data_IF_799300843083
#
_entry.id   IF_799300843083
#
_cell.length_a   1.000
_cell.length_b   1.000
_cell.length_c   1.000
_cell.angle_alpha   90.00
_cell.angle_beta   90.00
_cell.angle_gamma   90.00
#
_symmetry.space_group_name_H-M   'P 1'
#
loop_
_entity.id
_entity.type
_entity.pdbx_description
1 polymer ?
#
# COMPACT_ATOMS: atom_id res chain seq x y z
N UNK A 1 17.88 89.30 55.24
CA UNK A 1 16.54 88.00 55.02
C UNK A 1 16.42 88.66 53.37
N UNK A 2 16.00 88.13 52.68
CA UNK A 2 15.74 87.98 51.16
C UNK A 2 15.16 86.96 50.98
N UNK A 3 13.61 86.96 51.20
CA UNK A 3 12.31 86.35 50.44
C UNK A 3 12.29 86.13 48.98
N UNK A 4 13.00 85.00 48.45
CA UNK A 4 12.40 84.58 47.00
C UNK A 4 11.13 84.30 46.37
N UNK A 5 9.94 84.90 46.29
CA UNK A 5 9.02 84.18 46.05
C UNK A 5 8.96 83.59 44.46
N UNK A 6 9.07 82.82 44.20
CA UNK A 6 9.09 81.84 43.41
C UNK A 6 7.62 81.48 42.76
N UNK A 7 6.84 82.51 41.86
CA UNK A 7 5.77 82.49 41.02
C UNK A 7 5.53 81.05 40.40
N UNK A 8 4.69 79.82 41.00
CA UNK A 8 4.75 78.65 39.86
C UNK A 8 3.66 79.24 39.11
N UNK A 9 4.29 79.34 37.46
CA UNK A 9 3.76 79.06 36.33
C UNK A 9 2.93 77.82 36.18
N UNK A 10 1.64 77.94 36.22
CA UNK A 10 0.85 76.51 35.73
C UNK A 10 0.99 76.19 34.48
N UNK A 11 1.34 75.16 34.48
CA UNK A 11 1.27 73.96 33.40
C UNK A 11 0.23 74.04 32.64
N UNK A 12 0.41 74.69 31.21
CA UNK A 12 -0.96 74.61 30.37
C UNK A 12 -0.31 73.34 29.39
N UNK A 13 -1.22 72.11 29.65
CA UNK A 13 -1.23 71.09 28.94
C UNK A 13 -1.84 71.53 27.37
N UNK A 14 -2.33 72.23 26.97
CA UNK A 14 -3.27 72.78 25.87
C UNK A 14 -1.83 73.84 24.94
N UNK A 15 -0.54 73.81 25.36
CA UNK A 15 0.60 74.82 24.57
C UNK A 15 0.89 73.92 23.60
N UNK A 16 0.60 74.19 22.48
CA UNK A 16 1.12 73.56 21.22
C UNK A 16 2.28 74.32 20.67
N UNK A 17 2.51 75.19 21.65
CA UNK A 17 3.81 75.91 21.49
C UNK A 17 5.09 75.62 21.22
N UNK A 18 5.42 74.88 20.88
CA UNK A 18 6.91 74.37 20.67
C UNK A 18 6.52 72.98 19.42
N UNK A 19 5.77 72.72 19.04
CA UNK A 19 5.62 71.25 17.87
C UNK A 19 5.65 72.00 16.88
N UNK A 20 6.95 71.76 16.21
CA UNK A 20 7.56 72.32 14.81
C UNK A 20 6.21 71.52 13.88
N UNK A 21 5.63 72.14 13.52
CA UNK A 21 4.62 71.35 12.11
C UNK A 21 6.08 70.72 11.33
N UNK A 22 6.49 69.83 11.23
CA UNK A 22 6.96 69.20 9.79
C UNK A 22 5.99 69.14 8.50
N UNK A 23 5.64 69.99 7.86
CA UNK A 23 5.49 70.21 6.88
C UNK A 23 6.04 69.22 5.89
N UNK A 24 6.21 67.82 6.12
CA UNK A 24 7.09 67.23 5.42
C UNK A 24 6.27 66.50 4.16
N UNK A 25 6.61 66.61 3.11
CA UNK A 25 6.14 66.17 1.66
C UNK A 25 6.66 64.72 1.65
N UNK A 26 7.62 64.53 2.00
CA UNK A 26 8.79 63.15 1.87
C UNK A 26 8.14 61.92 2.59
N UNK A 27 6.71 62.08 3.19
CA UNK A 27 6.12 60.77 3.31
C UNK A 27 5.65 59.77 2.67
N UNK A 28 5.22 60.25 1.42
CA UNK A 28 4.57 59.29 0.20
C UNK A 28 5.63 58.08 0.12
N UNK A 29 7.01 58.76 -0.17
CA UNK A 29 7.74 57.44 -0.78
C UNK A 29 7.96 56.61 0.57
N UNK A 30 8.37 56.62 1.84
CA UNK A 30 8.61 55.83 2.64
C UNK A 30 7.09 55.24 3.01
N UNK A 31 6.34 55.68 2.85
CA UNK A 31 4.89 54.70 3.67
C UNK A 31 4.80 53.56 2.14
N UNK A 32 5.06 53.72 0.91
CA UNK A 32 4.71 52.91 -0.20
C UNK A 32 6.25 52.45 0.06
N UNK A 33 7.52 52.39 0.47
CA UNK A 33 8.10 51.42 0.62
C UNK A 33 7.61 50.31 1.98
N UNK A 34 7.40 51.22 3.14
CA UNK A 34 6.72 50.00 4.48
C UNK A 34 5.46 49.23 4.03
N UNK A 35 5.32 49.87 2.57
CA UNK A 35 3.60 48.96 2.02
C UNK A 35 4.10 47.29 1.58
N UNK A 36 5.28 48.06 0.69
CA UNK A 36 5.67 46.89 -0.27
C UNK A 36 6.58 46.07 0.42
N UNK A 37 7.39 46.25 1.81
CA UNK A 37 8.41 45.83 2.55
C UNK A 37 7.11 44.90 3.25
N UNK A 38 6.00 45.08 3.57
CA UNK A 38 4.73 44.36 4.43
C UNK A 38 4.43 43.33 3.48
N UNK A 39 4.06 43.46 2.30
CA UNK A 39 3.90 42.73 1.19
C UNK A 39 4.61 41.48 1.30
N UNK A 40 6.02 41.80 1.15
CA UNK A 40 7.31 41.06 0.42
C UNK A 40 7.43 40.18 1.95
N UNK A 41 7.00 40.94 2.76
CA UNK A 41 6.78 39.83 3.97
C UNK A 41 5.75 39.18 4.00
N UNK A 42 4.24 39.36 3.84
CA UNK A 42 3.19 38.50 3.81
C UNK A 42 3.70 37.32 2.65
N UNK A 43 3.93 37.69 1.73
CA UNK A 43 4.53 36.31 0.69
C UNK A 43 5.50 35.50 1.15
N UNK A 44 6.45 35.59 2.09
CA UNK A 44 7.40 35.06 2.28
C UNK A 44 6.53 34.46 3.27
N UNK A 45 5.97 34.92 4.40
CA UNK A 45 5.24 34.05 5.60
C UNK A 45 4.16 32.93 4.94
N UNK A 46 3.58 33.28 3.46
CA UNK A 46 2.60 32.35 2.98
C UNK A 46 3.04 31.21 2.24
N UNK A 47 4.16 31.31 1.65
CA UNK A 47 5.15 30.73 1.13
C UNK A 47 5.75 29.60 1.91
N UNK A 48 6.24 29.92 3.37
CA UNK A 48 6.41 29.32 4.53
C UNK A 48 5.68 28.36 4.88
N UNK A 49 4.39 28.87 5.29
CA UNK A 49 3.37 27.82 5.65
C UNK A 49 2.79 26.98 4.61
N UNK A 50 3.27 27.46 3.29
CA UNK A 50 2.63 25.82 2.34
C UNK A 50 4.12 25.29 2.54
N UNK A 51 5.34 25.72 2.46
CA UNK A 51 6.80 24.81 3.09
C UNK A 51 6.10 24.26 4.19
N UNK A 52 5.79 23.84 4.96
CA UNK A 52 5.55 23.49 6.38
C UNK A 52 4.30 22.34 5.99
N UNK A 53 3.09 23.22 5.28
CA UNK A 53 1.86 21.95 5.14
C UNK A 53 2.74 20.76 4.16
N UNK A 54 3.38 21.11 3.38
CA UNK A 54 4.09 20.15 2.56
C UNK A 54 4.80 19.39 3.97
N UNK A 55 5.33 19.53 4.09
CA UNK A 55 6.71 18.99 4.96
C UNK A 55 5.68 17.99 6.11
N UNK A 56 4.48 18.43 6.54
CA UNK A 56 3.95 18.08 7.81
C UNK A 56 2.93 17.04 6.78
N UNK A 57 2.39 17.20 5.39
CA UNK A 57 2.04 15.68 4.70
C UNK A 57 2.91 14.71 4.02
N UNK A 58 4.25 14.71 3.85
CA UNK A 58 5.43 14.23 3.55
C UNK A 58 6.15 13.18 4.79
N UNK A 59 5.72 13.96 6.01
CA UNK A 59 6.10 13.12 7.24
C UNK A 59 4.80 12.37 7.92
N UNK A 60 3.86 12.86 7.38
CA UNK A 60 3.04 11.53 7.94
C UNK A 60 2.27 10.85 6.93
N UNK A 61 2.58 11.05 5.63
CA UNK A 61 2.74 9.91 4.68
C UNK A 61 3.60 8.92 5.47
N UNK A 62 5.04 9.06 5.19
CA UNK A 62 6.59 8.09 5.95
C UNK A 62 5.57 7.55 6.93
N UNK A 63 5.59 8.51 8.12
CA UNK A 63 4.69 7.67 9.43
C UNK A 63 3.78 6.96 9.50
N UNK A 64 3.19 6.67 8.29
CA UNK A 64 1.94 6.11 7.73
C UNK A 64 2.82 4.37 7.15
N UNK A 65 3.38 4.74 6.20
CA UNK A 65 4.29 3.87 5.63
C UNK A 65 5.36 2.90 6.72
N UNK A 66 5.91 3.58 7.73
CA UNK A 66 6.80 2.96 8.63
C UNK A 66 5.92 2.18 9.68
N UNK A 67 4.60 2.57 9.85
CA UNK A 67 3.77 1.76 10.40
C UNK A 67 3.28 0.59 10.19
N UNK A 68 3.07 0.55 8.88
CA UNK A 68 2.56 -0.54 7.85
C UNK A 68 4.01 -1.53 8.09
N UNK A 69 4.99 -0.83 7.46
CA UNK A 69 6.35 -1.92 7.61
C UNK A 69 6.44 -2.42 9.10
N UNK A 70 6.36 -2.02 10.09
CA UNK A 70 6.49 -2.46 11.53
C UNK A 70 5.18 -3.69 11.57
N UNK A 71 4.15 -3.43 11.03
CA UNK A 71 2.90 -3.87 11.10
C UNK A 71 3.29 -5.88 10.52
N UNK A 72 3.45 -5.14 9.33
CA UNK A 72 4.50 -6.28 8.24
C UNK A 72 5.59 -7.46 8.87
N UNK A 73 6.55 -6.69 9.83
CA UNK A 73 7.27 -7.09 10.68
C UNK A 73 6.94 -7.92 11.56
N UNK A 74 5.78 -7.21 12.23
CA UNK A 74 5.49 -8.36 13.47
C UNK A 74 4.58 -9.52 12.86
N UNK A 75 3.86 -9.60 11.95
CA UNK A 75 3.27 -10.62 11.30
C UNK A 75 4.13 -11.96 10.34
N UNK A 76 4.88 -11.32 9.94
CA UNK A 76 6.11 -12.24 9.03
C UNK A 76 6.94 -12.87 10.06
N UNK A 77 7.14 -12.34 11.86
CA UNK A 77 8.32 -13.03 12.28
C UNK A 77 7.43 -13.01 13.86
N UNK A 78 6.22 -13.85 14.15
CA UNK A 78 5.47 -13.89 15.19
C UNK A 78 6.44 -14.62 16.30
N UNK A 79 7.18 -15.39 15.86
CA UNK A 79 8.54 -16.15 16.66
C UNK A 79 9.30 -14.77 17.17
N UNK A 80 9.84 -13.95 17.00
CA UNK A 80 10.90 -12.94 17.66
C UNK A 80 9.86 -12.26 18.49
N UNK A 81 9.14 -12.22 18.55
CA UNK A 81 8.21 -11.44 19.89
C UNK A 81 7.58 -12.46 20.90
N UNK A 82 8.30 -13.57 20.80
CA UNK A 82 7.61 -14.66 21.85
C UNK A 82 9.43 -15.06 22.95
N UNK A 83 10.44 -15.45 22.02
CA UNK A 83 11.43 -14.57 22.74
C UNK A 83 11.95 -13.78 23.49
N UNK A 84 11.60 -13.72 24.49
CA UNK A 84 11.55 -12.61 25.26
C UNK A 84 13.04 -13.31 25.81
N UNK A 85 13.93 -13.04 24.79
CA UNK A 85 15.59 -12.65 25.36
C UNK A 85 15.56 -12.41 26.53
N UNK A 86 15.61 -12.91 28.39
CA UNK A 86 15.76 -11.67 29.08
C UNK A 86 17.18 -11.06 28.71
N UNK A 87 16.85 -9.85 28.94
CA UNK A 87 17.70 -9.03 28.17
C UNK A 87 18.42 -8.83 29.70
N UNK A 88 19.93 -9.81 29.60
CA UNK A 88 20.98 -9.62 30.78
C UNK A 88 20.82 -8.59 31.54
N UNK A 89 21.37 -7.62 31.07
CA UNK A 89 20.93 -6.26 31.79
C UNK A 89 19.92 -5.47 31.77
N UNK A 90 19.54 -5.70 33.26
CA UNK A 90 18.35 -5.15 34.45
C UNK A 90 18.23 -3.91 33.89
N UNK A 91 19.06 -2.87 33.82
CA UNK A 91 18.76 -1.78 33.45
C UNK A 91 18.15 -1.63 31.74
N UNK A 92 18.59 -2.28 31.25
CA UNK A 92 17.84 -2.14 29.80
C UNK A 92 16.34 -2.49 29.92
N UNK A 93 15.77 -3.59 30.85
CA UNK A 93 14.71 -4.13 30.95
C UNK A 93 13.89 -2.83 31.54
N UNK A 94 14.54 -2.10 32.87
CA UNK A 94 13.35 -1.11 33.39
C UNK A 94 13.53 0.17 32.16
N UNK A 95 14.27 0.54 31.47
CA UNK A 95 14.56 1.20 30.41
C UNK A 95 13.31 1.40 29.68
N UNK A 96 13.38 0.12 29.16
CA UNK A 96 12.10 0.10 28.09
C UNK A 96 11.04 -0.09 28.62
N UNK A 97 10.42 -1.00 30.00
CA UNK A 97 9.63 -0.66 30.49
C UNK A 97 8.99 1.04 30.80
N UNK A 98 10.16 1.48 31.46
CA UNK A 98 10.05 3.12 31.41
C UNK A 98 9.38 3.70 30.36
N UNK A 99 10.23 3.61 28.94
CA UNK A 99 9.76 3.81 28.03
C UNK A 99 8.24 3.68 27.21
N UNK A 100 7.78 2.53 27.67
CA UNK A 100 6.59 1.51 27.26
C UNK A 100 5.37 2.84 27.72
N UNK A 101 6.03 2.85 29.27
CA UNK A 101 4.79 3.69 30.51
C UNK A 101 5.08 5.39 29.70
N UNK A 102 6.07 5.73 29.17
CA UNK A 102 5.74 7.01 28.28
C UNK A 102 5.47 7.24 27.32
N UNK A 103 5.29 6.49 26.38
CA UNK A 103 4.57 6.48 25.51
C UNK A 103 2.89 6.00 25.65
N UNK A 104 2.65 5.18 26.65
CA UNK A 104 1.47 5.16 27.07
C UNK A 104 0.37 6.50 27.78
N UNK A 105 1.58 7.36 28.55
CA UNK A 105 1.27 8.34 29.03
C UNK A 105 1.10 10.12 27.88
N UNK A 106 1.68 9.66 26.83
CA UNK A 106 2.14 10.26 25.81
C UNK A 106 0.68 10.26 25.06
N UNK A 107 -0.24 9.18 24.74
CA UNK A 107 -1.01 8.61 23.59
C UNK A 107 -2.27 9.07 25.16
N UNK A 108 -2.36 9.07 26.51
CA UNK A 108 -3.28 9.92 26.80
C UNK A 108 -3.89 10.70 26.89
N UNK A 109 -2.16 11.79 26.80
CA UNK A 109 -1.92 13.26 26.86
C UNK A 109 -2.99 13.60 25.50
N UNK A 110 -2.54 12.74 24.26
CA UNK A 110 -2.85 13.26 23.12
C UNK A 110 -4.23 12.86 22.88
N UNK A 111 -4.98 12.29 23.46
CA UNK A 111 -6.41 11.87 23.55
C UNK A 111 -7.32 12.80 24.81
N UNK A 112 -6.82 13.54 25.62
CA UNK A 112 -7.12 14.44 26.38
C UNK A 112 -7.28 16.14 25.57
N UNK A 113 -6.17 16.08 24.75
CA UNK A 113 -5.72 17.43 23.85
C UNK A 113 -6.40 17.29 22.44
N UNK A 114 -7.01 15.76 22.27
CA UNK A 114 -8.05 15.93 21.05
C UNK A 114 -9.32 16.49 20.99
N UNK A 115 -10.03 16.22 22.54
CA UNK A 115 -10.95 16.39 23.34
C UNK A 115 -10.88 18.02 23.58
N UNK A 116 -10.28 18.88 23.68
CA UNK A 116 -9.99 19.82 24.53
C UNK A 116 -10.67 20.89 22.95
N UNK A 117 -9.76 20.19 21.72
CA UNK A 117 -9.71 21.09 20.41
C UNK A 117 -11.12 21.19 19.94
N UNK A 118 -12.04 20.17 20.20
CA UNK A 118 -13.53 20.35 19.90
C UNK A 118 -14.41 21.34 20.53
N UNK A 119 -14.00 21.37 21.68
CA UNK A 119 -15.31 22.59 22.38
C UNK A 119 -14.56 23.75 22.07
N UNK A 120 -14.30 24.42 21.20
CA UNK A 120 -14.61 25.86 21.12
C UNK A 120 -15.66 26.37 20.55
N UNK A 121 -16.60 27.12 21.71
CA UNK A 121 -17.56 27.59 21.31
C UNK A 121 -17.21 28.67 20.12
N UNK A 122 -17.88 28.41 18.87
CA UNK A 122 -18.11 29.51 18.47
C UNK A 122 -19.37 30.26 18.18
N UNK A 123 -18.31 31.63 19.04
CA UNK A 123 -18.81 32.49 19.59
C UNK A 123 -19.23 33.79 18.55
N UNK A 124 -20.10 34.50 18.49
CA UNK A 124 -20.13 35.62 17.50
C UNK A 124 -20.38 36.05 16.20
N UNK A 125 -21.51 35.66 15.51
CA UNK A 125 -21.96 36.78 14.74
C UNK A 125 -23.48 36.39 14.65
N UNK A 126 -24.44 37.43 15.54
CA UNK A 126 -25.82 37.76 15.49
C UNK A 126 -25.81 38.07 14.08
N UNK A 127 -26.59 37.57 13.09
CA UNK A 127 -27.81 38.31 12.43
C UNK A 127 -29.18 37.92 12.43
N UNK A 128 -30.36 37.90 12.61
CA UNK A 128 -31.58 37.47 12.26
C UNK A 128 -32.07 37.16 11.07
N UNK A 129 -32.32 35.99 11.00
CA UNK A 129 -34.18 36.20 10.40
C UNK A 129 -34.63 34.68 9.91
N UNK A 130 -35.55 34.71 11.12
CA UNK A 130 -37.00 33.78 10.25
C UNK A 130 -37.15 32.68 9.98
N UNK A 131 -37.82 31.56 10.67
CA UNK A 131 -38.74 30.37 10.04
C UNK A 131 -38.19 29.03 10.27
N UNK A 132 -38.45 27.97 9.89
CA UNK A 132 -39.67 27.59 10.69
C UNK A 132 -39.67 26.09 11.15
N UNK A 133 -40.71 25.72 11.91
CA UNK A 133 -41.09 24.27 12.86
C UNK A 133 -40.54 23.02 11.64
N UNK A 134 -39.73 21.82 12.25
CA UNK A 134 -40.10 20.16 12.41
C UNK A 134 -39.30 19.79 12.95
N UNK A 135 -39.65 19.33 14.31
CA UNK A 135 -39.57 18.11 15.47
C UNK A 135 -39.41 16.51 14.79
N UNK A 136 -39.11 15.74 15.73
CA UNK A 136 -37.28 14.76 15.57
C UNK A 136 -37.55 13.38 15.39
N UNK A 137 -36.83 12.61 14.54
CA UNK A 137 -37.14 11.18 14.35
C UNK A 137 -35.79 10.64 14.78
N UNK A 138 -36.03 9.91 16.29
CA UNK A 138 -35.05 9.51 16.71
C UNK A 138 -34.96 8.25 16.25
N UNK A 139 -33.57 8.02 15.80
CA UNK A 139 -33.34 6.22 15.65
C UNK A 139 -32.29 6.03 16.49
N UNK A 140 -32.19 5.06 17.24
CA UNK A 140 -31.20 4.63 17.90
C UNK A 140 -30.61 3.62 17.47
N UNK A 141 -29.41 4.44 17.73
CA UNK A 141 -27.79 3.74 17.07
C UNK A 141 -28.00 2.46 18.20
N UNK A 142 -27.99 1.66 17.76
CA UNK A 142 -27.70 -0.12 17.77
C UNK A 142 -26.34 -0.63 18.08
N UNK A 143 -25.75 -0.33 18.57
CA UNK A 143 -24.12 -0.42 18.88
C UNK A 143 -24.52 -2.20 18.82
N UNK A 144 -24.51 -2.87 17.32
CA UNK A 144 -24.09 -4.15 17.73
C UNK A 144 -22.69 -4.93 18.03
N UNK A 145 -22.46 -5.24 19.09
CA UNK A 145 -20.96 -5.92 19.91
C UNK A 145 -20.35 -6.74 18.73
N UNK A 146 -19.43 -6.26 17.82
CA UNK A 146 -18.75 -7.44 17.65
C UNK A 146 -18.54 -8.61 18.09
N UNK A 147 -19.33 -9.59 18.45
CA UNK A 147 -19.27 -11.32 18.68
C UNK A 147 -17.75 -11.85 17.93
N UNK A 148 -16.91 -11.86 18.57
CA UNK A 148 -15.88 -12.77 17.88
C UNK A 148 -16.20 -13.85 16.76
N UNK A 149 -15.21 -13.19 15.63
CA UNK A 149 -15.35 -14.21 14.50
C UNK A 149 -14.62 -15.51 15.00
N UNK A 150 -15.05 -16.39 14.92
CA UNK A 150 -15.57 -17.62 15.17
C UNK A 150 -14.44 -18.33 14.73
N UNK A 151 -13.67 -19.25 14.35
CA UNK A 151 -12.03 -20.35 14.09
C UNK A 151 -12.86 -21.03 14.00
N UNK A 152 -13.81 -21.56 13.27
CA UNK A 152 -14.26 -22.36 12.27
C UNK A 152 -14.08 -22.66 11.21
N UNK A 153 -13.63 -21.83 10.54
CA UNK A 153 -12.62 -22.23 9.21
C UNK A 153 -11.32 -22.96 9.03
N UNK A 154 -10.71 -23.13 10.22
CA UNK A 154 -9.81 -24.44 10.19
C UNK A 154 -9.98 -25.73 10.18
N UNK A 155 -12.00 -26.05 10.48
CA UNK A 155 -12.10 -27.71 9.76
C UNK A 155 -11.99 -28.29 8.15
N UNK A 156 -12.33 -27.19 7.11
CA UNK A 156 -12.26 -27.32 5.86
C UNK A 156 -11.12 -27.79 5.01
N UNK A 157 -9.63 -27.28 5.58
CA UNK A 157 -8.91 -27.12 5.36
C UNK A 157 -8.25 -29.11 5.59
N UNK A 158 -8.89 -29.61 7.10
CA UNK A 158 -7.94 -30.80 6.66
C UNK A 158 -8.83 -31.79 5.85
N UNK A 159 -10.01 -31.44 5.98
CA UNK A 159 -11.01 -32.57 4.75
C UNK A 159 -10.77 -32.60 3.17
N UNK A 160 -9.73 -31.54 2.86
CA UNK A 160 -9.45 -30.97 1.35
C UNK A 160 -8.18 -31.52 1.33
N UNK A 161 -7.28 -31.89 2.46
CA UNK A 161 -5.81 -32.52 2.66
C UNK A 161 -5.56 -34.03 2.24
N UNK A 162 -7.35 -34.71 2.76
CA UNK A 162 -7.16 -35.66 2.70
C UNK A 162 -7.65 -36.14 1.21
N UNK A 163 -8.28 -35.58 0.52
CA UNK A 163 -8.68 -36.14 -1.07
C UNK A 163 -7.39 -35.49 -2.12
N UNK A 164 -6.26 -35.40 -1.79
CA UNK A 164 -5.28 -34.82 -2.31
C UNK A 164 -3.75 -35.94 -2.61
N UNK A 165 -4.36 -37.03 -1.73
CA UNK A 165 -3.06 -38.07 -1.57
C UNK A 165 -3.51 -39.60 -2.34
N UNK A 166 -4.69 -39.39 -2.77
CA UNK A 166 -4.80 -40.06 -4.15
C UNK A 166 -4.56 -39.77 -5.33
N UNK A 167 -3.36 -39.66 -5.59
CA UNK A 167 -2.32 -40.10 -7.24
C UNK A 167 -2.57 -38.96 -7.67
N UNK A 168 -1.64 -37.22 -7.62
CA UNK A 168 -1.26 -36.60 -8.74
C UNK A 168 0.29 -36.76 -9.40
N UNK A 169 1.12 -37.67 -8.16
CA UNK A 169 2.46 -37.93 -8.37
C UNK A 169 2.72 -38.94 -9.93
N UNK A 170 2.31 -39.07 -10.80
CA UNK A 170 2.64 -40.08 -12.03
C UNK A 170 2.88 -38.82 -13.21
N UNK A 171 1.81 -37.51 -13.04
CA UNK A 171 1.83 -36.45 -13.65
C UNK A 171 2.85 -35.39 -13.62
N UNK A 172 2.90 -35.06 -12.14
CA UNK A 172 4.34 -34.06 -11.65
C UNK A 172 5.12 -34.49 -12.16
N UNK A 173 5.47 -35.89 -12.19
CA UNK A 173 7.28 -36.40 -12.24
C UNK A 173 7.24 -36.24 -13.57
N UNK A 174 6.31 -36.01 -14.58
CA UNK A 174 6.33 -35.84 -16.30
C UNK A 174 6.82 -34.61 -16.91
N UNK A 175 6.24 -33.66 -15.54
CA UNK A 175 6.57 -32.37 -16.06
C UNK A 175 7.89 -32.07 -15.49
N UNK A 176 8.27 -32.60 -14.31
CA UNK A 176 9.72 -32.21 -13.92
C UNK A 176 10.68 -32.76 -14.98
N UNK A 177 10.47 -33.69 -16.40
CA UNK A 177 11.42 -34.03 -17.21
C UNK A 177 11.29 -32.20 -17.57
N UNK A 178 12.60 -31.85 -18.43
CA UNK A 178 12.92 -31.37 -19.14
C UNK A 178 12.52 -31.79 -20.75
N UNK A 179 11.99 -32.29 -21.15
CA UNK A 179 11.79 -32.76 -22.18
C UNK A 179 10.86 -31.82 -23.01
N UNK A 180 10.95 -31.07 -23.81
CA UNK A 180 9.98 -29.65 -24.20
C UNK A 180 8.85 -30.37 -24.97
N UNK A 181 7.88 -29.88 -24.88
CA UNK A 181 6.51 -30.44 -24.50
C UNK A 181 6.31 -30.12 -25.81
N UNK A 182 6.64 -31.43 -26.83
CA UNK A 182 5.64 -31.50 -28.10
C UNK A 182 5.17 -30.69 -28.16
N UNK A 183 4.65 -29.99 -29.12
CA UNK A 183 3.19 -29.06 -29.51
C UNK A 183 2.09 -30.15 -29.85
N UNK A 184 1.34 -30.13 -28.07
CA UNK A 184 0.29 -30.56 -28.58
C UNK A 184 -0.72 -29.02 -28.58
N UNK A 185 -1.05 -29.25 -30.09
CA UNK A 185 -2.08 -27.97 -30.34
C UNK A 185 -3.38 -28.69 -29.19
N UNK A 186 -3.05 -27.07 -28.12
CA UNK A 186 -4.23 -27.19 -27.05
C UNK A 186 -5.54 -26.75 -27.58
N UNK A 187 -5.94 -27.74 -28.29
CA UNK A 187 -7.43 -27.19 -28.86
C UNK A 187 -8.62 -26.75 -28.28
N UNK A 188 -8.25 -27.96 -26.83
CA UNK A 188 -9.55 -27.41 -26.28
C UNK A 188 -9.34 -26.90 -24.86
N UNK A 189 -10.08 -25.67 -24.55
CA UNK A 189 -10.13 -24.78 -23.09
C UNK A 189 -10.39 -25.35 -21.84
N UNK A 190 -9.72 -25.03 -20.53
CA UNK A 190 -9.26 -25.56 -19.75
C UNK A 190 -10.88 -25.36 -19.10
N UNK A 191 -11.66 -24.89 -19.63
CA UNK A 191 -13.08 -25.17 -19.02
C UNK A 191 -13.73 -26.39 -19.40
N UNK A 192 -13.74 -26.88 -20.82
CA UNK A 192 -14.06 -28.14 -21.57
C UNK A 192 -13.17 -29.33 -20.84
N UNK A 193 -11.85 -29.18 -20.22
CA UNK A 193 -10.69 -30.31 -19.62
C UNK A 193 -11.29 -30.91 -18.24
N UNK A 194 -11.41 -29.66 -17.54
CA UNK A 194 -11.55 -29.81 -15.82
C UNK A 194 -13.33 -28.82 -15.56
N UNK A 195 -13.59 -28.71 -16.05
CA UNK A 195 -15.57 -28.15 -15.94
C UNK A 195 -15.23 -26.60 -15.55
N UNK A 196 -16.17 -25.80 -15.35
CA UNK A 196 -16.56 -24.50 -15.32
C UNK A 196 -16.33 -24.23 -14.05
N UNK A 197 -15.55 -22.96 -14.11
CA UNK A 197 -15.27 -22.23 -13.07
C UNK A 197 -16.55 -21.33 -12.42
N UNK A 198 -16.15 -21.70 -11.25
CA UNK A 198 -16.94 -20.41 -10.03
C UNK A 198 -16.70 -19.40 -9.24
N UNK A 199 -16.82 -18.53 -10.07
CA UNK A 199 -15.78 -17.50 -9.63
C UNK A 199 -16.70 -16.52 -8.48
N UNK A 200 -17.95 -16.93 -7.99
CA UNK A 200 -19.01 -15.75 -7.14
C UNK A 200 -18.64 -16.25 -6.23
N UNK A 201 -18.50 -17.18 -5.28
CA UNK A 201 -17.96 -17.04 -3.73
C UNK A 201 -16.78 -16.55 -3.19
N UNK A 202 -15.83 -16.13 -4.33
CA UNK A 202 -15.00 -15.58 -4.06
C UNK A 202 -14.73 -14.05 -4.03
N UNK A 203 -15.32 -13.74 -5.60
CA UNK A 203 -15.86 -12.16 -6.11
C UNK A 203 -16.47 -11.46 -4.38
N UNK A 204 -17.28 -12.47 -4.20
CA UNK A 204 -18.44 -12.34 -2.59
C UNK A 204 -17.71 -11.97 -1.02
N UNK A 205 -16.53 -12.70 -1.43
CA UNK A 205 -15.17 -12.95 -0.18
C UNK A 205 -14.44 -11.66 -0.31
N UNK A 206 -13.90 -11.57 -1.64
CA UNK A 206 -13.05 -9.84 -1.96
C UNK A 206 -13.76 -8.83 -1.72
N UNK A 207 -15.36 -8.56 -1.68
CA UNK A 207 -15.83 -7.76 -1.72
C UNK A 207 -16.27 -6.98 -0.16
N UNK A 208 -15.93 -8.16 0.99
CA UNK A 208 -15.77 -7.77 1.97
C UNK A 208 -14.96 -7.05 2.57
N UNK A 209 -13.51 -7.57 1.81
CA UNK A 209 -12.44 -6.07 1.85
C UNK A 209 -12.54 -4.53 1.63
N UNK A 210 -12.81 -3.68 2.62
CA UNK A 210 -12.61 -2.40 2.76
C UNK A 210 -12.42 -1.47 1.87
N UNK A 211 -11.01 -1.60 1.77
CA UNK A 211 -10.57 -0.73 0.59
C UNK A 211 -10.98 -0.97 -0.72
N UNK A 212 -11.31 -2.12 -1.12
CA UNK A 212 -12.10 -2.62 -2.60
C UNK A 212 -13.61 -2.70 -2.75
N UNK A 213 -14.09 -2.75 -1.73
CA UNK A 213 -15.72 -2.87 -1.96
C UNK A 213 -16.61 -2.54 -2.76
N UNK A 214 -16.09 -0.90 -2.69
CA UNK A 214 -16.90 -0.07 -3.63
C UNK A 214 -15.96 -0.09 -5.00
N UNK A 215 -15.46 -1.14 -5.83
CA UNK A 215 -14.77 -0.92 -6.85
C UNK A 215 -15.37 -2.53 -7.31
N UNK A 216 -15.06 -2.10 -8.94
CA UNK A 216 -15.30 -3.03 -9.62
C UNK A 216 -13.92 -3.95 -10.46
N UNK A 217 -13.02 -3.62 -9.37
CA UNK A 217 -11.61 -4.52 -10.04
C UNK A 217 -11.78 -5.64 -9.40
N UNK A 218 -12.34 -5.91 -8.58
CA UNK A 218 -12.89 -7.25 -8.07
C UNK A 218 -13.62 -8.73 -9.09
N UNK A 219 -14.40 -7.60 -9.50
CA UNK A 219 -14.97 -8.54 -10.25
C UNK A 219 -14.29 -8.85 -11.99
N UNK A 220 -13.97 -7.80 -12.02
CA UNK A 220 -13.48 -7.70 -13.19
C UNK A 220 -12.15 -8.50 -13.31
N UNK A 221 -11.49 -8.54 -12.20
CA UNK A 221 -10.00 -10.02 -12.38
C UNK A 221 -10.83 -11.07 -12.22
N UNK A 222 -11.94 -11.43 -11.50
CA UNK A 222 -12.48 -12.97 -11.97
C UNK A 222 -13.18 -13.18 -12.58
N UNK A 223 -13.81 -12.24 -13.62
CA UNK A 223 -14.72 -12.30 -15.21
C UNK A 223 -13.44 -12.83 -16.18
N UNK A 224 -11.87 -12.44 -16.40
CA UNK A 224 -11.22 -12.28 -16.46
C UNK A 224 -10.67 -13.53 -16.64
N UNK A 225 -10.35 -14.17 -15.17
CA UNK A 225 -9.97 -15.57 -14.99
C UNK A 225 -10.88 -16.00 -15.40
N UNK A 226 -12.09 -16.25 -15.50
CA UNK A 226 -13.48 -16.62 -15.96
C UNK A 226 -12.95 -16.86 -17.36
N UNK A 227 -13.03 -16.17 -18.12
CA UNK A 227 -12.81 -15.67 -19.31
C UNK A 227 -11.58 -16.37 -19.96
N UNK A 228 -10.62 -16.62 -19.36
CA UNK A 228 -9.16 -17.44 -19.83
C UNK A 228 -9.38 -19.12 -19.67
N UNK A 229 -10.33 -19.12 -18.60
CA UNK A 229 -10.67 -20.76 -18.43
C UNK A 229 -11.37 -21.41 -19.84
N UNK A 230 -12.06 -20.63 -21.05
CA UNK A 230 -12.58 -20.26 -22.33
C UNK A 230 -11.68 -20.55 -23.13
N UNK A 231 -10.50 -19.91 -22.67
CA UNK A 231 -9.59 -19.15 -24.16
C UNK A 231 -9.26 -20.84 -24.50
N UNK A 232 -9.24 -20.93 -25.93
CA UNK A 232 -8.50 -21.72 -26.83
C UNK A 232 -7.23 -21.58 -27.44
N UNK A 233 -7.52 -20.30 -27.57
CA UNK A 233 -5.78 -20.46 -28.29
C UNK A 233 -5.28 -19.31 -27.59
N UNK A 234 -3.82 -19.59 -27.78
CA UNK A 234 -2.51 -19.04 -26.96
C UNK A 234 -2.60 -17.19 -27.04
N UNK A 235 -2.96 -16.71 -28.24
CA UNK A 235 -2.80 -15.38 -28.60
C UNK A 235 -4.37 -15.00 -27.30
N UNK A 236 -5.43 -15.55 -27.67
CA UNK A 236 -5.95 -14.84 -26.47
C UNK A 236 -5.97 -15.12 -25.32
N UNK A 237 -5.54 -16.14 -25.21
CA UNK A 237 -5.11 -16.46 -23.33
C UNK A 237 -4.03 -15.47 -22.72
N UNK A 238 -2.80 -14.82 -23.82
CA UNK A 238 -1.84 -14.54 -22.94
C UNK A 238 -2.96 -12.38 -23.49
N UNK A 239 -3.49 -12.09 -24.03
CA UNK A 239 -4.22 -11.05 -23.84
C UNK A 239 -4.79 -10.53 -22.88
N UNK A 240 -5.71 -11.89 -22.55
CA UNK A 240 -6.46 -11.84 -21.36
C UNK A 240 -5.83 -12.03 -20.00
N UNK A 241 -4.32 -12.89 -19.90
CA UNK A 241 -3.96 -12.44 -18.99
C UNK A 241 -3.02 -11.05 -18.87
N UNK A 242 -2.13 -10.34 -19.39
CA UNK A 242 -2.35 -8.85 -19.46
C UNK A 242 -3.39 -8.16 -18.92
N UNK A 243 -4.22 -8.41 -19.22
CA UNK A 243 -5.63 -7.49 -18.84
C UNK A 243 -5.75 -7.82 -17.77
N UNK A 244 -5.67 -9.24 -16.78
CA UNK A 244 -5.22 -9.68 -15.20
C UNK A 244 -4.32 -8.99 -15.08
N UNK A 245 -3.05 -8.97 -14.94
CA UNK A 245 -1.81 -8.27 -14.60
C UNK A 245 -2.35 -6.97 -14.28
N UNK A 246 -2.90 -6.31 -15.17
CA UNK A 246 -3.18 -4.71 -15.04
C UNK A 246 -4.63 -4.26 -14.46
N UNK A 247 -5.58 -5.40 -14.13
CA UNK A 247 -6.24 -5.15 -13.37
C UNK A 247 -6.05 -5.61 -11.73
N UNK A 248 -5.40 -6.50 -11.73
CA UNK A 248 -3.96 -6.88 -10.49
C UNK A 248 -2.83 -5.60 -10.16
N UNK A 249 -2.45 -4.97 -11.15
CA UNK A 249 -1.72 -3.51 -10.92
C UNK A 249 -2.91 -2.57 -10.63
N UNK A 250 -4.06 -2.43 -10.71
CA UNK A 250 -4.59 -1.16 -10.02
C UNK A 250 -5.01 -1.38 -9.02
N UNK A 251 -6.02 -2.62 -8.49
CA UNK A 251 -6.40 -3.03 -7.12
C UNK A 251 -5.41 -2.99 -6.44
N UNK A 252 -4.02 -3.46 -6.46
CA UNK A 252 -2.77 -3.11 -5.63
C UNK A 252 -2.51 -2.17 -4.73
N UNK A 253 -2.95 -0.89 -5.83
CA UNK A 253 -2.88 0.56 -5.67
C UNK A 253 -3.82 1.11 -4.24
N UNK A 254 -5.22 0.24 -3.89
CA UNK A 254 -6.12 0.48 -3.74
C UNK A 254 -5.94 -0.32 -2.41
N UNK A 255 -5.15 -1.37 -2.24
CA UNK A 255 -5.19 -2.29 -1.06
C UNK A 255 -4.39 -1.33 0.26
N UNK A 256 -4.56 -1.22 1.55
CA UNK A 256 -3.77 -1.18 2.65
C UNK A 256 -2.90 -3.05 2.64
N UNK A 257 -1.96 -2.95 3.48
CA UNK A 257 -1.11 -4.02 3.56
C UNK A 257 -2.62 -5.23 4.03
N UNK A 258 -2.94 -5.04 5.09
CA UNK A 258 -4.40 -6.26 5.44
C UNK A 258 -4.57 -6.68 4.58
N UNK A 259 -5.27 -5.54 4.07
CA UNK A 259 -6.36 -6.09 2.80
C UNK A 259 -5.34 -6.68 1.90
N UNK A 260 -4.55 -6.15 1.00
CA UNK A 260 -3.67 -7.29 0.09
C UNK A 260 -3.29 -8.55 1.10
N UNK A 261 -3.13 -8.85 2.15
CA UNK A 261 -3.02 -9.73 2.82
C UNK A 261 -4.45 -10.64 2.67
N UNK A 262 -5.51 -10.06 3.30
CA UNK A 262 -6.74 -10.70 2.85
C UNK A 262 -7.07 -10.98 1.09
N UNK A 263 -7.20 -10.07 0.71
CA UNK A 263 -6.90 -10.59 -0.89
C UNK A 263 -5.45 -11.69 -1.76
N UNK A 264 -5.16 -11.67 -1.37
CA UNK A 264 -4.12 -12.75 -1.24
C UNK A 264 -4.36 -14.28 -0.74
N UNK A 265 -4.93 -14.23 0.35
CA UNK A 265 -5.54 -15.84 1.21
C UNK A 265 -7.17 -15.98 -0.05
N UNK A 266 -7.39 -15.15 -0.21
CA UNK A 266 -8.62 -15.58 -1.06
C UNK A 266 -8.32 -15.84 -2.73
N UNK A 267 -7.49 -15.26 -3.45
CA UNK A 267 -6.88 -15.27 -4.69
C UNK A 267 -5.53 -16.78 -4.49
N UNK A 268 -5.41 -17.31 -3.42
CA UNK A 268 -4.52 -18.50 -3.03
C UNK A 268 -5.62 -19.46 -2.85
N UNK A 269 -6.44 -19.43 -2.32
CA UNK A 269 -7.68 -20.55 -2.42
C UNK A 269 -8.46 -20.59 -3.78
N UNK A 270 -8.62 -20.04 -4.81
CA UNK A 270 -9.26 -19.55 -5.84
C UNK A 270 -7.83 -20.71 -6.18
N UNK A 271 -6.48 -20.30 -6.68
CA UNK A 271 -5.78 -20.64 -7.69
C UNK A 271 -5.55 -22.29 -7.49
N UNK A 272 -5.63 -22.64 -5.72
CA UNK A 272 -5.93 -23.96 -4.87
C UNK A 272 -6.78 -24.90 -5.85
N UNK A 273 -8.42 -24.46 -5.55
CA UNK A 273 -9.56 -24.73 -6.35
C UNK A 273 -9.12 -25.37 -7.73
N UNK A 274 -8.81 -24.48 -8.48
CA UNK A 274 -8.94 -24.32 -9.97
C UNK A 274 -7.25 -24.72 -10.16
N UNK A 275 -6.41 -25.50 -9.50
CA UNK A 275 -4.91 -25.54 -9.72
C UNK A 275 -4.90 -26.12 -11.46
N UNK A 276 -5.86 -27.20 -11.98
CA UNK A 276 -5.42 -27.70 -13.51
C UNK A 276 -5.58 -26.76 -14.47
N UNK A 277 -6.99 -25.83 -13.99
CA UNK A 277 -6.88 -25.09 -14.97
C UNK A 277 -6.02 -23.84 -15.27
N UNK A 278 -5.03 -23.68 -13.69
CA UNK A 278 -4.08 -22.47 -13.48
C UNK A 278 -2.91 -22.95 -14.25
N UNK A 279 -2.64 -24.48 -14.07
CA UNK A 279 -1.41 -25.11 -15.22
C UNK A 279 -1.94 -25.04 -16.66
N UNK A 280 -3.04 -25.05 -17.02
CA UNK A 280 -3.24 -25.13 -18.69
C UNK A 280 -3.15 -24.01 -19.03
N UNK A 281 -3.67 -23.11 -18.46
CA UNK A 281 -3.36 -21.47 -19.13
C UNK A 281 -1.88 -20.82 -19.08
N UNK A 282 -1.32 -21.48 -18.14
CA UNK A 282 0.09 -21.32 -18.16
C UNK A 282 0.89 -21.77 -18.50
N UNK A 283 0.74 -22.96 -19.61
CA UNK A 283 1.26 -23.65 -20.32
C UNK A 283 0.73 -23.06 -22.00
N UNK A 284 -0.31 -22.44 -21.79
CA UNK A 284 -0.80 -21.96 -23.35
C UNK A 284 0.12 -20.39 -22.71
N UNK A 285 0.11 -19.93 -22.19
CA UNK A 285 1.36 -18.51 -21.94
C UNK A 285 2.79 -18.62 -21.49
N UNK A 286 3.17 -19.99 -21.54
CA UNK A 286 4.64 -20.08 -21.42
C UNK A 286 5.33 -19.23 -22.26
N UNK A 287 6.62 -19.02 -21.55
CA UNK A 287 7.48 -17.86 -22.08
C UNK A 287 8.62 -18.72 -23.05
N UNK A 288 8.42 -18.60 -24.21
CA UNK A 288 9.19 -19.19 -25.40
C UNK A 288 10.48 -18.67 -25.75
N UNK A 289 10.84 -17.38 -25.37
CA UNK A 289 11.80 -16.61 -25.54
C UNK A 289 12.93 -17.09 -24.59
N UNK A 290 14.26 -16.52 -25.37
CA UNK A 290 15.56 -16.77 -25.20
C UNK A 290 15.53 -15.54 -23.19
N UNK A 291 16.56 -16.07 -22.13
CA UNK A 291 16.18 -15.17 -21.51
C UNK A 291 17.01 -14.33 -21.39
N UNK A 292 16.23 -12.93 -21.01
CA UNK A 292 16.86 -12.04 -21.30
C UNK A 292 18.38 -11.74 -20.71
N UNK A 293 19.32 -10.98 -21.63
CA UNK A 293 20.27 -10.24 -21.15
C UNK A 293 20.28 -9.25 -19.53
N UNK A 294 20.41 -9.43 -18.60
CA UNK A 294 20.17 -8.75 -17.63
C UNK A 294 21.40 -8.29 -17.18
N UNK A 295 21.54 -7.09 -17.33
CA UNK A 295 23.17 -5.98 -16.73
C UNK A 295 22.72 -6.20 -15.28
N UNK A 296 23.26 -6.53 -14.32
CA UNK A 296 23.99 -6.30 -13.29
C UNK A 296 24.14 -5.38 -12.84
N UNK A 297 23.37 -4.18 -12.23
CA UNK A 297 23.52 -3.36 -11.58
C UNK A 297 25.20 -3.31 -10.55
N UNK A 298 25.86 -2.06 -10.65
CA UNK A 298 27.44 -2.11 -9.49
C UNK A 298 27.37 -2.57 -8.31
N UNK A 299 25.74 -2.07 -7.58
CA UNK A 299 25.32 -2.24 -6.26
C UNK A 299 24.03 -2.63 -6.00
N UNK A 300 23.73 -2.95 -5.12
CA UNK A 300 22.34 -4.01 -4.88
C UNK A 300 21.56 -3.33 -3.83
N UNK A 301 20.52 -2.35 -4.36
CA UNK A 301 19.34 -1.85 -3.77
C UNK A 301 19.15 -2.09 -2.58
N UNK A 302 19.24 -1.56 -1.04
CA UNK A 302 18.41 -2.14 0.04
C UNK A 302 17.49 -3.50 -0.10
N UNK A 303 15.97 -2.70 -0.88
CA UNK A 303 15.51 -3.42 -0.89
C UNK A 303 15.04 -4.67 -1.73
N UNK A 304 15.44 -4.71 -2.74
CA UNK A 304 16.36 -6.39 -3.34
C UNK A 304 16.72 -6.85 -2.71
N UNK A 305 17.79 -6.64 -1.29
CA UNK A 305 18.32 -7.39 -0.74
C UNK A 305 17.77 -7.78 0.28
N UNK A 306 16.78 -6.99 1.30
CA UNK A 306 15.43 -7.04 1.79
C UNK A 306 14.42 -8.41 1.04
N UNK A 307 14.12 -8.10 0.04
CA UNK A 307 13.27 -9.16 -0.66
C UNK A 307 13.46 -10.52 -1.17
N UNK A 308 15.08 -10.56 -1.60
CA UNK A 308 16.05 -11.91 -1.33
C UNK A 308 16.07 -12.43 -0.16
N UNK A 309 16.35 -11.99 1.09
CA UNK A 309 16.44 -12.40 2.44
C UNK A 309 15.20 -12.86 2.55
N UNK A 310 13.75 -12.31 2.19
CA UNK A 310 12.43 -12.86 2.59
C UNK A 310 12.19 -13.74 1.84
N UNK A 311 12.61 -14.08 0.57
CA UNK A 311 12.19 -15.27 -0.56
C UNK A 311 13.13 -16.28 0.17
N UNK A 312 14.16 -16.27 0.79
CA UNK A 312 15.11 -17.41 1.12
C UNK A 312 14.79 -18.07 2.29
N UNK A 313 13.81 -17.10 3.31
CA UNK A 313 13.42 -17.61 4.30
C UNK A 313 11.79 -18.43 4.23
N UNK A 314 11.83 -18.54 3.06
CA UNK A 314 10.39 -19.47 2.81
C UNK A 314 11.15 -20.99 2.66
N UNK A 315 10.61 -21.84 3.60
CA UNK A 315 10.98 -22.90 3.14
C UNK A 315 10.69 -23.94 1.93
N UNK A 316 9.61 -23.59 0.99
CA UNK A 316 9.36 -24.16 -0.20
C UNK A 316 10.35 -23.50 -1.53
N UNK A 317 10.97 -22.90 -1.41
CA UNK A 317 12.16 -22.00 -2.17
C UNK A 317 13.35 -22.64 -2.09
N UNK A 318 13.84 -24.07 -0.82
CA UNK A 318 15.30 -24.46 -0.92
C UNK A 318 15.62 -24.83 -2.37
N UNK A 319 15.36 -25.42 -3.21
CA UNK A 319 15.26 -25.74 -4.60
C UNK A 319 15.86 -24.64 -5.44
N UNK A 320 14.91 -23.15 -5.37
CA UNK A 320 14.76 -22.30 -6.41
C UNK A 320 15.38 -20.97 -5.98
N UNK A 321 16.97 -20.65 -5.68
CA UNK A 321 17.57 -19.68 -5.08
C UNK A 321 18.23 -19.17 -6.64
N UNK A 322 18.30 -20.45 -7.64
CA UNK A 322 18.54 -20.10 -9.08
C UNK A 322 17.54 -18.58 -9.54
N UNK A 323 16.30 -19.08 -9.57
CA UNK A 323 14.94 -18.69 -10.05
C UNK A 323 14.84 -17.01 -8.78
N UNK A 324 15.48 -17.21 -7.46
CA UNK A 324 15.53 -15.85 -6.54
C UNK A 324 16.34 -15.06 -7.29
N UNK A 325 17.75 -15.89 -7.39
CA UNK A 325 18.69 -14.62 -7.81
C UNK A 325 18.67 -14.23 -9.11
N UNK A 326 17.45 -14.64 -10.49
CA UNK A 326 17.27 -14.02 -11.73
C UNK A 326 16.53 -13.03 -11.37
N UNK A 327 15.32 -13.40 -10.44
CA UNK A 327 14.03 -12.03 -10.18
C UNK A 327 14.72 -11.34 -9.67
N UNK A 328 15.83 -11.25 -8.64
CA UNK A 328 17.04 -10.20 -7.60
C UNK A 328 17.37 -9.13 -8.57
N UNK A 329 18.26 -9.86 -9.90
CA UNK A 329 18.84 -9.28 -10.84
C UNK A 329 17.97 -8.64 -11.57
N UNK A 330 16.69 -8.87 -11.88
CA UNK A 330 15.83 -8.13 -12.85
C UNK A 330 15.00 -6.91 -12.34
N UNK A 331 15.26 -7.13 -10.88
CA UNK A 331 14.47 -5.71 -10.21
C UNK A 331 15.56 -5.22 -9.70
N UNK A 332 17.00 -5.31 -9.52
CA UNK A 332 17.98 -4.90 -9.32
C UNK A 332 18.39 -3.80 -10.55
N UNK A 333 18.03 -4.19 -11.51
CA UNK A 333 18.62 -3.39 -12.85
C UNK A 333 17.98 -2.27 -13.03
N UNK A 334 18.86 -1.32 -13.55
CA UNK A 334 18.72 -0.27 -13.96
C UNK A 334 18.10 0.32 -15.54
N UNK A 335 18.04 -1.18 -16.38
CA UNK A 335 16.95 -1.13 -17.62
C UNK A 335 15.42 -1.06 -17.29
N UNK A 336 15.30 -0.43 -17.90
CA UNK A 336 13.84 -0.03 -18.86
C UNK A 336 13.48 -1.48 -18.95
N UNK A 337 12.22 -1.62 -18.08
CA UNK A 337 11.24 -3.24 -18.63
C UNK A 337 11.35 -3.08 -20.39
N UNK A 338 11.36 -3.67 -21.16
CA UNK A 338 11.19 -4.33 -22.06
C UNK A 338 9.76 -5.32 -22.35
N UNK A 339 8.95 -5.62 -23.37
CA UNK A 339 8.53 -6.70 -23.34
C UNK A 339 8.55 -8.02 -23.69
N UNK A 340 10.49 -8.58 -23.07
CA UNK A 340 11.16 -9.75 -22.81
C UNK A 340 11.35 -10.10 -21.25
N UNK A 341 11.98 -9.04 -21.01
CA UNK A 341 11.78 -9.05 -19.02
C UNK A 341 10.73 -8.99 -18.68
N UNK A 342 9.57 -8.52 -18.87
CA UNK A 342 8.32 -8.39 -18.83
C UNK A 342 7.74 -10.17 -18.45
N UNK A 343 7.83 -10.46 -19.69
CA UNK A 343 7.79 -12.03 -19.90
C UNK A 343 8.35 -13.12 -19.36
N UNK A 344 9.73 -12.73 -18.84
CA UNK A 344 10.86 -13.29 -17.92
C UNK A 344 10.20 -13.35 -16.69
N UNK A 345 9.66 -12.00 -16.11
CA UNK A 345 9.39 -11.96 -14.74
C UNK A 345 8.08 -12.42 -14.49
N UNK A 346 7.20 -12.43 -15.50
CA UNK A 346 6.38 -13.37 -15.45
C UNK A 346 6.39 -15.06 -15.03
N UNK A 347 7.48 -15.44 -15.78
CA UNK A 347 7.94 -17.10 -16.10
C UNK A 347 8.58 -16.96 -14.64
N UNK A 348 9.12 -16.04 -13.84
CA UNK A 348 9.96 -16.45 -13.00
C UNK A 348 8.71 -16.11 -11.40
N UNK A 349 7.81 -15.41 -11.44
CA UNK A 349 7.25 -15.07 -10.43
C UNK A 349 6.19 -16.41 -10.72
N UNK A 350 5.94 -16.97 -11.82
CA UNK A 350 4.86 -18.27 -11.82
C UNK A 350 5.48 -19.45 -11.35
N UNK A 351 6.99 -19.72 -11.61
CA UNK A 351 7.55 -20.57 -11.14
C UNK A 351 7.61 -20.36 -9.42
N UNK A 352 8.23 -19.49 -8.56
CA UNK A 352 8.06 -19.12 -7.22
C UNK A 352 6.34 -19.70 -7.11
N UNK A 353 5.29 -19.09 -7.42
CA UNK A 353 4.12 -19.40 -6.74
C UNK A 353 3.93 -21.23 -6.84
N UNK A 354 4.57 -21.79 -7.96
CA UNK A 354 3.92 -23.67 -7.55
C UNK A 354 5.12 -23.87 -7.32
N UNK A 355 6.51 -23.32 -6.56
CA UNK A 355 7.27 -24.16 -5.96
C UNK A 355 6.51 -24.18 -4.23
N UNK A 356 5.60 -22.81 -4.08
CA UNK A 356 4.60 -22.67 -2.69
C UNK A 356 3.68 -24.14 -2.30
N UNK A 357 4.38 -24.48 -0.93
CA UNK A 357 3.85 -25.64 -1.04
C UNK A 357 2.39 -25.69 0.22
N UNK A 358 2.66 -24.64 0.48
CA UNK A 358 1.56 -24.04 1.51
C UNK A 358 1.17 -22.72 1.59
N UNK A 359 0.11 -22.36 1.60
CA UNK A 359 -0.76 -21.36 1.98
C UNK A 359 -0.05 -20.06 2.57
N UNK A 360 0.71 -20.25 3.66
CA UNK A 360 1.61 -19.56 4.34
C UNK A 360 2.55 -18.91 3.17
N UNK A 361 3.39 -20.03 2.64
CA UNK A 361 4.54 -19.82 1.61
C UNK A 361 4.30 -18.68 0.33
N UNK A 362 2.66 -19.13 0.00
CA UNK A 362 2.67 -17.94 -1.08
C UNK A 362 2.21 -16.90 -0.66
N UNK A 363 1.53 -16.62 0.70
CA UNK A 363 1.08 -15.46 1.22
C UNK A 363 2.37 -14.58 0.77
N UNK A 364 3.24 -14.87 1.78
CA UNK A 364 4.75 -14.62 2.35
C UNK A 364 5.25 -14.27 0.97
N UNK A 365 5.39 -14.97 0.05
CA UNK A 365 5.64 -14.63 -1.47
C UNK A 365 5.02 -13.41 -1.60
N UNK A 366 3.86 -13.50 -2.18
CA UNK A 366 3.15 -12.44 -2.65
C UNK A 366 2.79 -11.10 -2.16
N UNK A 367 3.67 -11.14 -0.89
CA UNK A 367 3.35 -9.91 -0.36
C UNK A 367 5.02 -9.79 -0.39
N UNK A 368 5.93 -10.11 -0.18
CA UNK A 368 7.27 -9.70 -0.22
C UNK A 368 7.46 -8.79 -1.76
N UNK A 369 6.55 -9.51 -2.78
CA UNK A 369 6.92 -9.59 -4.50
C UNK A 369 6.04 -7.97 -4.50
N UNK A 370 4.97 -7.85 -3.86
CA UNK A 370 3.99 -6.85 -3.73
C UNK A 370 4.95 -5.60 -3.45
N UNK A 371 5.39 -5.97 -2.11
CA UNK A 371 6.80 -4.58 -1.27
C UNK A 371 7.71 -4.16 -2.40
N UNK A 372 8.35 -5.50 -3.23
CA UNK A 372 9.47 -4.92 -4.04
C UNK A 372 8.60 -4.16 -5.16
N UNK A 373 7.75 -4.32 -5.41
CA UNK A 373 7.14 -3.77 -6.98
C UNK A 373 6.95 -2.53 -6.90
N UNK A 374 6.43 -2.01 -5.60
CA UNK A 374 5.67 -0.83 -5.21
C UNK A 374 6.57 0.39 -6.32
N UNK A 375 7.71 0.27 -6.50
CA UNK A 375 8.62 1.26 -6.94
C UNK A 375 8.00 1.23 -8.68
N UNK A 376 8.66 0.17 -9.26
CA UNK A 376 8.18 0.15 -10.81
C UNK A 376 6.82 0.24 -11.46
N UNK A 377 5.72 -0.16 -10.36
CA UNK A 377 4.45 -0.15 -10.72
C UNK A 377 3.93 1.00 -12.01
N UNK A 378 4.71 1.82 -11.90
CA UNK A 378 4.54 3.22 -12.97
C UNK A 378 4.90 2.29 -14.66
N UNK A 379 6.27 1.79 -14.40
CA UNK A 379 6.80 1.80 -15.33
C UNK A 379 6.41 0.35 -15.66
N UNK A 380 5.76 -0.52 -14.90
CA UNK A 380 5.03 -1.97 -15.35
C UNK A 380 3.52 -2.08 -16.49
N UNK A 381 2.82 -0.43 -15.82
CA UNK A 381 1.68 0.08 -16.56
C UNK A 381 1.96 0.08 -17.82
N UNK A 382 3.47 1.46 -18.39
CA UNK A 382 3.48 1.22 -19.52
C UNK A 382 4.04 0.08 -20.19
N UNK A 383 4.64 -0.80 -19.97
CA UNK A 383 5.12 -1.97 -20.57
C UNK A 383 4.20 -2.76 -20.87
N UNK A 384 2.93 -2.80 -19.89
CA UNK A 384 1.83 -3.67 -20.16
C UNK A 384 0.70 -3.16 -21.42
N UNK A 385 1.09 -1.49 -21.21
CA UNK A 385 0.01 -0.85 -22.41
C UNK A 385 0.64 -1.15 -23.97
N UNK A 386 2.05 -0.99 -23.89
CA UNK A 386 3.18 -1.63 -25.16
C UNK A 386 2.51 -3.31 -25.28
N UNK A 387 2.90 -3.74 -24.32
CA UNK A 387 2.89 -5.45 -25.08
C UNK A 387 1.02 -5.75 -25.63
N UNK A 388 0.05 -5.27 -25.18
CA UNK A 388 -0.96 -5.01 -25.60
C UNK A 388 -1.26 -4.95 -26.50
N UNK A 389 -0.64 -3.55 -26.74
CA UNK A 389 -1.14 -2.80 -28.38
C UNK A 389 -0.01 -3.68 -29.58
N UNK A 390 1.17 -4.22 -28.95
CA UNK A 390 1.98 -5.49 -30.28
C UNK A 390 0.91 -6.54 -30.22
N UNK A 391 0.41 -7.15 -29.00
CA UNK A 391 -0.88 -8.57 -29.27
C UNK A 391 -1.84 -8.30 -29.83
N UNK A 392 -2.24 -7.27 -30.25
CA UNK A 392 -3.69 -6.49 -30.91
C UNK A 392 -2.96 -7.06 -32.86
N UNK A 393 -1.71 -6.53 -32.65
CA UNK A 393 -1.35 -6.48 -34.27
C UNK A 393 -1.08 -7.89 -34.39
#
# INVERSE_FOLDING_TARGET
MDSVETSGRRYNPHSNRGRRKQIGDSSSGRNLQMRDAQRALRARKQEYLLSLEKKVSDVTRENVLLKQQLQILSLVNPQMSQVAVPCINQNCAAQIQALQLRVLELQAALMIKSDNVTSMPANSSDLMVGSEQSSPTTTMCRQQSLETVNSNNYIFVQDFNRAMVDSPSAWIQEIGTNKPATKYKIWQSAEELYGPVDAEPFIARAKLIKSVEDTKFVERIFNLLTKVSKATDTKTAQILHLKIIREQLRINRKFTIVDFVAFVEIMSEYHMKYKLHNIHWREMCAFEGPKPKIIKAKSELPRVTNFRNTLKEIPSFSNYHHVIEDMCDLWNSDNKYGPEELNYMKYLVHSLMIACETAEDHVKFKLAFFLVRQNKCLEMDEVISDLEAISLK
#
